data_IF_527707697672
#
_entry.id   IF_527707697672
#
_cell.length_a   1.000
_cell.length_b   1.000
_cell.length_c   1.000
_cell.angle_alpha   90.00
_cell.angle_beta   90.00
_cell.angle_gamma   90.00
#
_symmetry.space_group_name_H-M   'P 1'
#
loop_
_entity.id
_entity.type
_entity.pdbx_description
1 polymer ?
#
# COMPACT_ATOMS: atom_id res chain seq x y z
N UNK A 1 20.86 -31.62 -5.42
CA UNK A 1 21.46 -32.10 -3.91
C UNK A 1 21.38 -31.26 -2.66
N UNK A 2 20.46 -31.03 -1.41
CA UNK A 2 20.60 -30.17 -0.49
C UNK A 2 21.95 -30.32 0.17
N UNK A 3 22.01 -29.44 0.57
CA UNK A 3 23.41 -28.97 1.33
C UNK A 3 23.10 -29.57 2.70
N UNK A 4 24.32 -30.00 3.33
CA UNK A 4 24.36 -30.45 4.31
C UNK A 4 23.87 -29.62 5.62
N UNK A 5 23.92 -28.02 5.76
CA UNK A 5 22.68 -27.45 6.14
C UNK A 5 21.51 -27.60 6.22
N UNK A 6 21.03 -28.02 4.59
CA UNK A 6 19.71 -27.91 4.65
C UNK A 6 19.07 -29.53 5.00
N UNK A 7 19.78 -30.41 5.22
CA UNK A 7 19.41 -31.61 5.75
C UNK A 7 19.34 -31.21 7.26
N UNK A 8 20.36 -30.29 7.77
CA UNK A 8 20.34 -30.17 9.66
C UNK A 8 19.08 -29.46 9.74
N UNK A 9 18.92 -28.42 9.05
CA UNK A 9 17.54 -27.49 9.12
C UNK A 9 16.16 -28.69 9.23
N UNK A 10 16.45 -29.21 8.51
CA UNK A 10 15.02 -29.98 8.03
C UNK A 10 14.77 -30.56 9.38
N UNK A 11 15.71 -31.64 9.92
CA UNK A 11 15.86 -32.77 10.73
C UNK A 11 15.27 -31.40 12.27
N UNK A 12 15.99 -30.34 12.26
CA UNK A 12 15.82 -29.43 13.56
C UNK A 12 14.33 -29.19 13.26
N UNK A 13 13.65 -29.04 12.30
CA UNK A 13 12.55 -28.41 11.97
C UNK A 13 11.12 -29.53 11.90
N UNK A 14 11.52 -30.64 12.56
CA UNK A 14 10.75 -31.76 12.45
C UNK A 14 9.35 -31.69 12.96
N UNK A 15 9.31 -31.11 14.53
CA UNK A 15 8.31 -30.19 15.44
C UNK A 15 8.18 -28.87 15.79
N UNK A 16 8.78 -28.10 14.63
CA UNK A 16 8.65 -26.85 14.89
C UNK A 16 7.35 -26.31 14.82
N UNK A 17 6.35 -26.71 14.09
CA UNK A 17 5.15 -25.89 13.87
C UNK A 17 4.15 -26.20 15.10
N UNK A 18 4.70 -27.23 15.36
CA UNK A 18 3.46 -28.03 16.74
C UNK A 18 4.31 -27.17 18.18
N UNK A 19 5.61 -26.61 18.30
CA UNK A 19 5.88 -26.33 18.99
C UNK A 19 5.56 -24.79 19.36
N UNK A 20 5.23 -24.23 18.37
CA UNK A 20 4.37 -22.80 18.11
C UNK A 20 2.98 -23.06 17.86
N UNK A 21 2.62 -23.45 17.92
CA UNK A 21 0.95 -23.64 17.73
C UNK A 21 0.24 -23.30 18.93
N UNK A 22 -0.73 -22.40 18.87
CA UNK A 22 -1.64 -22.35 20.09
C UNK A 22 -2.97 -22.34 19.46
N UNK A 23 -3.73 -23.41 20.30
CA UNK A 23 -5.01 -23.90 20.37
C UNK A 23 -5.55 -22.77 20.43
N UNK A 24 -6.89 -22.41 19.30
CA UNK A 24 -7.57 -22.20 18.81
C UNK A 24 -8.63 -21.27 20.17
N UNK A 25 -9.09 -22.45 21.05
CA UNK A 25 -9.41 -22.10 21.77
C UNK A 25 -9.02 -20.49 23.62
N UNK A 26 -7.55 -20.63 23.07
CA UNK A 26 -7.08 -19.26 23.74
C UNK A 26 -7.27 -18.10 23.51
N UNK A 27 -7.82 -17.91 21.85
CA UNK A 27 -8.21 -17.15 21.38
C UNK A 27 -9.55 -16.54 21.38
N UNK A 28 -10.73 -17.25 21.80
CA UNK A 28 -12.15 -17.21 22.42
C UNK A 28 -12.34 -16.13 23.45
N UNK A 29 -11.20 -15.53 24.30
CA UNK A 29 -11.49 -14.52 25.31
C UNK A 29 -11.37 -13.50 24.57
N UNK A 30 -12.47 -12.67 24.78
CA UNK A 30 -12.95 -11.49 24.04
C UNK A 30 -11.97 -10.22 24.68
N UNK A 31 -11.20 -10.56 25.53
CA UNK A 31 -10.02 -9.73 25.94
C UNK A 31 -9.04 -9.48 25.25
N UNK A 32 -8.77 -10.86 24.24
CA UNK A 32 -7.84 -10.85 23.13
C UNK A 32 -7.90 -10.19 22.22
N UNK A 33 -7.51 -9.68 21.98
CA UNK A 33 -7.95 -8.38 20.85
C UNK A 33 -6.70 -8.42 19.75
N UNK A 34 -7.22 -9.89 19.13
CA UNK A 34 -6.35 -10.75 18.05
C UNK A 34 -6.15 -9.89 16.52
N UNK A 35 -5.17 -9.17 15.80
CA UNK A 35 -5.11 -8.08 14.62
C UNK A 35 -5.78 -6.85 14.98
N UNK A 36 -5.43 -6.70 16.60
CA UNK A 36 -6.21 -5.96 17.11
C UNK A 36 -7.40 -4.91 16.62
N UNK A 37 -8.44 -5.87 16.83
CA UNK A 37 -9.86 -5.72 16.58
C UNK A 37 -10.72 -6.22 17.29
N UNK A 38 -11.55 -5.57 17.80
CA UNK A 38 -12.57 -6.53 18.92
C UNK A 38 -13.43 -7.38 18.25
N UNK A 39 -14.64 -7.87 19.16
CA UNK A 39 -15.21 -8.43 18.51
C UNK A 39 -16.22 -8.12 17.54
N UNK A 40 -17.03 -7.48 17.66
CA UNK A 40 -17.88 -6.36 16.92
C UNK A 40 -16.66 -6.33 15.18
N UNK A 41 -15.70 -6.38 15.22
CA UNK A 41 -14.77 -6.40 14.18
C UNK A 41 -14.24 -4.58 13.56
N UNK A 42 -14.28 -3.65 14.51
CA UNK A 42 -14.18 -2.72 14.90
C UNK A 42 -12.67 -2.59 15.57
N UNK A 43 -11.98 -1.57 14.63
CA UNK A 43 -10.28 -1.31 15.05
C UNK A 43 -10.39 -1.02 16.65
N UNK A 44 -9.08 -1.61 17.44
CA UNK A 44 -8.84 -1.24 18.78
C UNK A 44 -8.23 0.49 18.60
N UNK A 45 -9.45 1.25 19.49
CA UNK A 45 -8.65 2.42 19.47
C UNK A 45 -7.26 2.76 20.27
N UNK A 46 -6.49 3.22 19.41
CA UNK A 46 -5.15 3.13 20.30
C UNK A 46 -4.11 4.39 20.55
N UNK A 47 -5.21 5.69 19.90
CA UNK A 47 -4.76 6.76 19.67
C UNK A 47 -5.45 7.69 19.40
N UNK A 48 -4.99 9.16 18.78
CA UNK A 48 -5.77 10.08 18.20
C UNK A 48 -4.91 10.86 16.94
N UNK A 49 -5.42 11.13 16.01
CA UNK A 49 -4.89 11.70 14.67
C UNK A 49 -5.37 13.06 14.06
N UNK A 50 -4.90 13.97 13.43
CA UNK A 50 -5.27 14.90 12.22
C UNK A 50 -4.91 15.15 11.49
N UNK A 51 -4.10 13.26 10.94
CA UNK A 51 -3.35 13.48 9.62
C UNK A 51 -4.53 13.11 8.73
N UNK A 52 -5.70 11.87 8.79
CA UNK A 52 -6.56 11.64 7.60
C UNK A 52 -7.92 10.79 8.57
N UNK A 53 -8.49 10.83 8.28
CA UNK A 53 -10.03 10.06 8.64
C UNK A 53 -10.57 9.43 7.76
N UNK A 54 -10.86 8.21 7.95
CA UNK A 54 -11.84 6.82 7.33
C UNK A 54 -12.82 6.87 8.07
N UNK A 55 -14.45 6.95 7.11
CA UNK A 55 -15.51 7.18 7.64
C UNK A 55 -16.07 6.21 6.89
N UNK A 56 -17.06 5.07 7.39
CA UNK A 56 -17.41 4.39 6.50
C UNK A 56 -19.24 3.67 7.07
N UNK A 57 -18.91 3.99 8.42
CA UNK A 57 -20.28 3.39 9.35
C UNK A 57 -20.20 4.97 10.26
N UNK A 58 -20.93 4.99 10.93
CA UNK A 58 -21.19 5.72 12.19
C UNK A 58 -22.11 4.77 13.40
N UNK A 59 -21.88 4.95 15.28
CA UNK A 59 -22.49 4.08 15.76
C UNK A 59 -23.54 4.96 15.89
N UNK A 60 -24.89 3.87 16.23
CA UNK A 60 -26.04 4.75 16.73
C UNK A 60 -26.74 2.85 17.69
N UNK A 61 -26.83 3.72 18.75
CA UNK A 61 -27.50 2.90 19.69
C UNK A 61 -26.74 1.33 20.32
N UNK A 62 -24.94 1.90 20.09
CA UNK A 62 -24.24 0.57 19.82
C UNK A 62 -23.96 -0.18 18.56
N UNK A 63 -24.83 0.32 17.60
CA UNK A 63 -24.71 -0.59 16.30
C UNK A 63 -24.16 0.07 15.55
N UNK A 64 -23.39 -0.58 14.33
CA UNK A 64 -23.34 -0.02 13.09
C UNK A 64 -24.56 0.65 12.24
N UNK A 65 -24.03 1.74 12.00
CA UNK A 65 -24.99 2.28 10.71
C UNK A 65 -24.32 2.64 9.20
N UNK A 66 -24.30 2.06 8.22
CA UNK A 66 -23.80 1.88 7.20
C UNK A 66 -23.95 3.37 6.77
N UNK A 67 -22.58 3.74 6.24
CA UNK A 67 -22.87 4.95 5.11
C UNK A 67 -22.10 5.14 4.07
N UNK A 68 -21.92 6.08 3.12
CA UNK A 68 -20.99 6.23 2.12
C UNK A 68 -19.64 5.87 2.47
N UNK A 69 -18.56 5.77 2.06
CA UNK A 69 -17.03 5.88 2.71
C UNK A 69 -16.99 7.53 2.42
N UNK A 70 -16.31 7.35 3.26
CA UNK A 70 -15.61 8.97 3.41
C UNK A 70 -14.22 9.14 3.52
N UNK A 71 -13.31 9.64 2.93
CA UNK A 71 -12.21 10.09 3.09
C UNK A 71 -11.51 11.50 3.44
N UNK A 72 -11.03 11.81 4.31
CA UNK A 72 -10.25 13.25 4.37
C UNK A 72 -8.85 12.81 4.68
N UNK A 73 -8.08 14.26 4.10
CA UNK A 73 -6.73 14.27 4.48
C UNK A 73 -6.64 15.69 5.07
N UNK A 74 -6.37 16.04 6.50
CA UNK A 74 -6.66 16.59 6.79
C UNK A 74 -8.02 17.79 7.05
N UNK A 75 -8.79 16.96 6.96
CA UNK A 75 -9.89 17.48 7.42
C UNK A 75 -10.48 17.90 5.78
N UNK A 76 -10.09 17.80 4.88
CA UNK A 76 -10.58 18.17 3.13
C UNK A 76 -10.51 16.50 2.56
N UNK A 77 -11.82 16.85 1.97
CA UNK A 77 -12.51 15.54 1.34
C UNK A 77 -11.47 15.28 0.22
N UNK A 78 -11.03 14.22 -0.30
CA UNK A 78 -10.10 13.94 -1.00
C UNK A 78 -10.52 13.85 -2.50
N UNK A 79 -12.06 13.44 -2.06
CA UNK A 79 -12.71 13.68 -3.96
C UNK A 79 -12.63 15.09 -4.28
N UNK A 80 -12.76 16.42 -3.27
CA UNK A 80 -13.29 17.81 -3.52
C UNK A 80 -11.08 18.01 -4.23
N UNK A 81 -10.36 17.21 -3.51
CA UNK A 81 -9.24 17.77 -3.85
C UNK A 81 -8.71 16.75 -5.86
N UNK A 82 -9.65 15.73 -5.83
CA UNK A 82 -8.71 15.29 -6.82
C UNK A 82 -9.85 16.02 -7.98
N UNK A 83 -11.45 16.07 -7.43
CA UNK A 83 -12.06 16.81 -8.93
C UNK A 83 -12.09 18.67 -8.82
N UNK A 84 -11.09 18.90 -7.94
CA UNK A 84 -10.48 20.30 -8.26
C UNK A 84 -9.15 20.60 -9.21
N UNK A 85 -8.60 19.43 -8.97
CA UNK A 85 -7.08 19.23 -10.10
C UNK A 85 -7.56 18.93 -11.39
N UNK A 86 -8.41 18.28 -11.27
CA UNK A 86 -9.20 17.65 -12.58
C UNK A 86 -9.49 18.45 -13.38
N UNK A 87 -10.62 19.43 -13.28
CA UNK A 87 -11.14 20.70 -13.52
C UNK A 87 -10.52 21.41 -13.83
N UNK A 88 -9.20 22.02 -13.51
CA UNK A 88 -7.55 22.98 -13.47
C UNK A 88 -6.91 22.75 -14.56
N UNK A 89 -6.51 21.01 -14.77
CA UNK A 89 -6.15 20.48 -15.42
C UNK A 89 -4.22 20.71 -14.68
N UNK A 90 -4.87 20.47 -13.24
CA UNK A 90 -2.99 20.61 -12.82
C UNK A 90 -3.25 19.12 -12.29
N UNK A 91 -1.60 19.22 -11.44
CA UNK A 91 -1.09 18.13 -10.92
C UNK A 91 -1.42 18.11 -9.08
N UNK A 92 -1.74 17.50 -8.34
CA UNK A 92 -2.13 17.93 -6.74
C UNK A 92 -1.35 16.26 -5.86
N UNK A 93 -0.70 15.94 -6.30
CA UNK A 93 0.19 15.21 -5.21
C UNK A 93 1.06 16.05 -4.27
N UNK A 94 2.26 16.40 -4.91
CA UNK A 94 2.39 17.54 -4.32
C UNK A 94 2.35 18.24 -3.09
N UNK A 95 0.88 19.12 -3.63
CA UNK A 95 -0.10 19.65 -2.89
C UNK A 95 -0.82 19.08 -1.77
N UNK A 96 -1.02 17.65 -2.30
CA UNK A 96 -1.47 16.76 -0.74
C UNK A 96 -0.53 16.31 -0.28
N UNK A 97 0.72 16.31 -0.47
CA UNK A 97 1.89 15.85 0.17
C UNK A 97 2.30 16.96 0.91
N UNK A 98 2.09 18.49 0.49
CA UNK A 98 1.93 19.47 1.16
C UNK A 98 1.16 19.80 2.57
N UNK A 99 -0.36 19.21 2.35
CA UNK A 99 -1.05 19.21 3.06
C UNK A 99 -0.94 18.17 4.37
N UNK A 100 -1.03 16.93 4.21
CA UNK A 100 -0.24 16.47 4.81
C UNK A 100 0.82 16.25 6.37
N UNK A 101 2.20 17.15 5.38
CA UNK A 101 3.15 17.53 5.94
C UNK A 101 2.59 18.35 7.11
N UNK A 102 2.19 19.37 6.48
CA UNK A 102 2.56 21.00 7.28
C UNK A 102 0.89 21.23 7.83
N UNK A 103 -0.54 20.31 7.32
CA UNK A 103 -1.49 20.59 8.30
C UNK A 103 -2.17 21.60 7.66
N UNK A 104 -1.92 22.17 6.53
CA UNK A 104 -2.82 23.18 5.63
C UNK A 104 -2.39 23.39 4.47
N UNK A 105 -3.80 23.61 3.08
CA UNK A 105 -3.26 24.04 2.12
C UNK A 105 -2.57 25.06 1.73
N UNK A 106 -1.42 25.07 0.61
CA UNK A 106 -0.64 25.95 0.61
C UNK A 106 -1.36 27.29 -0.01
N UNK A 107 -0.89 28.42 0.24
CA UNK A 107 -0.79 29.74 -1.20
C UNK A 107 -0.08 28.91 -2.54
N UNK A 108 -0.11 29.89 -3.50
CA UNK A 108 0.63 30.15 -4.42
C UNK A 108 1.72 29.96 -4.44
N UNK A 109 2.41 30.60 -3.37
CA UNK A 109 3.91 30.91 -3.69
C UNK A 109 4.24 29.80 -2.58
N UNK A 110 3.48 29.09 -1.27
CA UNK A 110 4.25 28.25 -0.99
C UNK A 110 3.93 27.00 -1.79
N UNK A 111 2.90 26.34 -2.15
CA UNK A 111 3.29 25.46 -2.85
C UNK A 111 4.44 25.65 -3.90
N UNK A 112 4.75 26.63 -4.76
CA UNK A 112 6.01 26.62 -5.63
C UNK A 112 6.78 26.68 -4.61
N UNK A 113 7.26 26.90 -3.51
CA UNK A 113 8.41 26.47 -3.20
C UNK A 113 8.47 25.31 -1.94
N UNK A 114 7.65 24.69 -2.46
CA UNK A 114 7.08 23.67 -1.52
C UNK A 114 8.05 22.36 -3.17
N UNK A 115 7.45 22.53 -4.07
CA UNK A 115 8.04 21.88 -5.34
C UNK A 115 9.84 22.15 -5.82
N UNK A 116 9.98 23.45 -6.01
CA UNK A 116 11.59 23.48 -5.19
C UNK A 116 12.35 23.29 -4.57
N UNK A 117 11.78 23.25 -3.70
CA UNK A 117 12.12 22.18 -2.46
C UNK A 117 12.36 20.64 -3.19
N UNK A 118 11.07 19.95 -3.27
CA UNK A 118 11.30 18.68 -3.85
C UNK A 118 12.03 18.07 -4.99
N UNK A 119 11.98 19.72 -6.29
CA UNK A 119 12.19 19.17 -7.30
C UNK A 119 14.16 19.07 -6.69
N UNK A 120 15.03 20.02 -5.87
CA UNK A 120 16.55 19.65 -5.26
C UNK A 120 16.34 18.51 -4.76
N UNK A 121 15.74 18.32 -4.17
CA UNK A 121 15.59 17.15 -3.26
C UNK A 121 15.47 15.32 -3.86
N UNK A 122 15.44 15.86 -5.03
CA UNK A 122 15.34 14.44 -5.82
C UNK A 122 16.74 13.82 -6.05
N UNK A 123 17.57 14.40 -6.13
CA UNK A 123 19.30 14.22 -6.32
C UNK A 123 19.28 12.26 -5.64
N UNK A 124 20.12 12.09 -5.54
CA UNK A 124 20.18 10.89 -5.22
C UNK A 124 22.14 10.97 -4.70
N UNK A 125 22.44 10.77 -3.64
CA UNK A 125 23.91 10.71 -2.93
C UNK A 125 24.66 10.19 -4.36
N UNK A 126 26.11 10.82 -4.80
CA UNK A 126 26.58 9.88 -5.38
C UNK A 126 27.28 8.64 -5.14
N UNK A 127 27.62 8.12 -6.31
CA UNK A 127 27.57 6.64 -6.46
C UNK A 127 26.33 5.83 -6.23
N UNK A 128 25.23 6.19 -5.27
CA UNK A 128 23.74 5.36 -4.46
C UNK A 128 23.79 4.39 -5.02
N UNK A 129 22.99 5.05 -6.17
CA UNK A 129 22.19 4.16 -7.48
C UNK A 129 23.29 3.14 -8.30
N UNK A 130 24.80 3.42 -8.39
CA UNK A 130 25.63 1.94 -8.76
C UNK A 130 25.53 1.11 -7.53
N UNK A 131 26.20 1.73 -6.41
CA UNK A 131 26.27 0.83 -4.84
C UNK A 131 25.37 0.06 -4.37
N UNK A 132 24.29 1.09 -4.36
CA UNK A 132 23.36 0.30 -3.19
C UNK A 132 21.93 -0.39 -4.39
N UNK A 133 21.94 -0.15 -5.65
CA UNK A 133 20.67 -0.61 -6.14
C UNK A 133 21.26 -1.31 -7.37
N UNK A 134 22.18 -0.95 -8.18
CA UNK A 134 23.11 -1.87 -9.52
C UNK A 134 23.86 -2.77 -8.96
N UNK A 135 24.83 -2.91 -7.99
CA UNK A 135 25.84 -4.23 -7.44
C UNK A 135 24.75 -5.10 -6.58
N UNK A 136 23.80 -4.51 -5.99
CA UNK A 136 23.00 -5.68 -4.98
C UNK A 136 21.23 -5.43 -6.28
N UNK A 137 20.62 -5.91 -6.85
CA UNK A 137 19.75 -5.67 -7.66
C UNK A 137 19.02 -6.77 -6.90
N UNK A 138 17.99 -6.86 -6.89
CA UNK A 138 16.58 -7.21 -6.03
C UNK A 138 15.71 -7.54 -7.34
N UNK A 139 14.84 -9.06 -7.58
CA UNK A 139 13.80 -9.62 -8.03
C UNK A 139 12.59 -9.00 -7.43
N UNK A 140 12.65 -8.36 -6.17
CA UNK A 140 11.41 -7.81 -5.51
C UNK A 140 11.55 -5.87 -5.29
N UNK A 141 10.89 -5.31 -6.07
CA UNK A 141 11.44 -4.07 -6.02
C UNK A 141 11.36 -3.19 -4.73
N UNK A 142 10.13 -3.88 -3.76
CA UNK A 142 9.48 -3.45 -2.63
C UNK A 142 11.20 -3.83 -1.60
N UNK A 143 11.66 -4.73 -1.84
CA UNK A 143 12.41 -5.07 -1.22
C UNK A 143 13.76 -4.13 -0.93
N UNK A 144 13.86 -3.41 -2.40
CA UNK A 144 14.50 -2.78 -2.92
C UNK A 144 14.72 -1.51 -2.26
N UNK A 145 13.59 -0.93 -2.58
CA UNK A 145 13.16 0.36 -1.49
C UNK A 145 13.84 0.51 -0.09
N UNK A 146 12.98 -0.61 0.77
CA UNK A 146 13.27 -0.89 1.72
C UNK A 146 14.97 -0.84 2.30
N UNK A 147 15.59 -1.59 1.64
CA UNK A 147 17.09 -1.53 1.77
C UNK A 147 18.07 0.06 1.06
N UNK A 148 17.37 0.81 0.22
CA UNK A 148 17.50 2.12 -0.48
C UNK A 148 17.31 3.02 1.01
N UNK A 149 16.25 2.92 1.62
CA UNK A 149 15.79 3.87 2.46
C UNK A 149 16.81 3.37 3.75
N UNK A 150 17.05 2.48 4.43
CA UNK A 150 17.95 1.90 5.14
C UNK A 150 19.40 2.94 4.73
N UNK A 151 19.90 3.07 3.21
CA UNK A 151 21.55 3.29 3.35
C UNK A 151 21.00 4.49 3.03
N UNK A 152 20.35 5.10 2.69
CA UNK A 152 20.14 6.70 2.88
C UNK A 152 20.98 7.06 4.14
N UNK A 153 19.92 6.44 5.81
CA UNK A 153 20.85 7.37 6.46
C UNK A 153 22.48 7.03 6.76
N UNK A 154 23.10 6.47 5.90
CA UNK A 154 24.40 6.40 6.16
C UNK A 154 24.91 7.85 5.37
N UNK A 155 24.18 8.50 4.29
CA UNK A 155 24.47 9.67 4.00
C UNK A 155 23.78 10.65 4.53
N UNK A 156 23.35 11.21 5.09
CA UNK A 156 22.53 11.91 6.42
C UNK A 156 23.66 12.21 7.81
N UNK A 157 23.86 13.06 7.75
CA UNK A 157 25.07 13.57 9.02
C UNK A 157 23.81 13.70 10.21
N UNK A 158 22.87 14.03 9.80
CA UNK A 158 21.75 14.38 10.84
C UNK A 158 21.18 12.94 11.31
N UNK A 159 21.22 11.92 10.85
CA UNK A 159 20.45 10.72 10.76
C UNK A 159 19.62 10.44 11.75
N UNK A 160 20.13 10.55 12.95
CA UNK A 160 19.27 10.36 14.11
C UNK A 160 19.16 11.39 15.39
N UNK A 161 18.75 12.69 14.35
CA UNK A 161 17.98 13.70 15.11
C UNK A 161 16.48 14.06 14.63
N UNK A 162 15.92 13.80 15.97
CA UNK A 162 14.37 13.65 15.56
C UNK A 162 13.83 14.57 15.90
N UNK A 163 14.39 15.87 16.11
CA UNK A 163 13.91 17.63 15.69
C UNK A 163 12.59 17.36 14.74
N UNK A 164 11.92 18.54 14.56
CA UNK A 164 10.83 18.00 13.88
C UNK A 164 11.02 18.91 11.81
N UNK A 165 11.71 19.85 12.67
CA UNK A 165 12.41 20.38 11.75
C UNK A 165 12.90 19.55 10.72
N UNK A 166 14.18 19.11 11.18
CA UNK A 166 14.96 17.70 10.72
C UNK A 166 14.33 16.62 9.79
N UNK A 167 13.28 15.96 10.66
CA UNK A 167 12.26 14.81 10.28
C UNK A 167 11.28 15.36 9.23
N UNK A 168 10.82 16.65 9.40
CA UNK A 168 10.68 17.19 7.98
C UNK A 168 11.56 17.51 6.74
N UNK A 169 12.93 17.95 6.95
CA UNK A 169 13.85 17.89 6.08
C UNK A 169 14.04 16.05 5.36
N UNK A 170 14.12 15.63 6.35
CA UNK A 170 14.05 14.05 5.69
C UNK A 170 13.05 13.59 4.77
N UNK A 171 11.91 13.93 5.70
CA UNK A 171 10.50 13.67 4.92
C UNK A 171 10.48 14.29 3.61
N UNK A 172 10.80 15.24 3.49
CA UNK A 172 10.85 15.58 1.68
C UNK A 172 11.49 15.25 1.02
N UNK A 173 12.78 14.64 1.59
CA UNK A 173 14.06 14.35 0.83
C UNK A 173 13.38 13.00 0.60
N UNK A 174 12.91 11.89 1.54
CA UNK A 174 12.72 10.78 0.93
C UNK A 174 11.70 10.49 0.31
N UNK A 175 10.14 11.72 0.10
CA UNK A 175 9.13 11.69 -0.92
C UNK A 175 9.77 11.94 -1.73
N UNK A 176 10.74 12.72 -2.05
CA UNK A 176 11.50 13.51 -3.37
C UNK A 176 12.20 12.32 -4.28
N UNK A 177 12.91 11.24 -3.29
CA UNK A 177 13.74 10.04 -4.24
C UNK A 177 13.00 8.69 -4.15
N UNK A 178 12.17 8.78 -3.46
CA UNK A 178 11.08 7.23 -3.68
C UNK A 178 10.85 7.12 -5.12
N UNK A 179 10.37 7.85 -5.96
CA UNK A 179 9.91 7.30 -7.33
C UNK A 179 11.28 6.96 -7.73
N UNK A 180 12.70 7.54 -7.67
CA UNK A 180 13.79 7.31 -8.83
C UNK A 180 14.23 5.74 -8.27
N UNK A 181 14.31 5.61 -6.96
CA UNK A 181 14.39 4.60 -6.32
C UNK A 181 13.73 3.32 -7.07
N UNK A 182 12.43 3.72 -6.92
CA UNK A 182 11.46 2.67 -7.77
C UNK A 182 11.86 2.56 -9.16
N UNK A 183 12.22 3.41 -9.46
CA UNK A 183 12.11 3.22 -10.80
C UNK A 183 13.45 2.45 -11.30
N UNK A 184 14.99 3.31 -10.78
CA UNK A 184 16.16 2.58 -10.46
C UNK A 184 15.73 1.07 -10.48
N UNK A 185 15.25 0.88 -9.16
CA UNK A 185 15.46 -0.63 -8.99
C UNK A 185 14.44 -1.72 -10.19
N UNK A 186 13.23 -1.21 -10.68
CA UNK A 186 12.69 -2.03 -11.31
C UNK A 186 13.42 -2.00 -12.71
N UNK A 187 14.38 -1.19 -13.59
CA UNK A 187 15.44 -1.17 -14.62
C UNK A 187 16.52 -1.58 -14.11
N UNK A 188 16.99 -2.03 -13.26
CA UNK A 188 18.34 -2.93 -12.78
C UNK A 188 17.70 -4.34 -12.21
N UNK A 189 16.29 -4.19 -11.89
CA UNK A 189 15.63 -6.28 -12.20
C UNK A 189 15.86 -6.34 -13.02
N UNK A 190 14.67 -5.52 -14.12
CA UNK A 190 14.52 -5.84 -15.52
C UNK A 190 15.85 -6.58 -16.42
N UNK A 191 16.84 -5.77 -16.30
CA UNK A 191 18.09 -5.66 -17.08
C UNK A 191 19.27 -6.96 -16.10
N UNK A 192 19.01 -7.19 -14.94
CA UNK A 192 20.25 -8.91 -14.35
C UNK A 192 19.23 -9.55 -14.23
N UNK A 193 17.72 -10.01 -14.08
CA UNK A 193 17.13 -10.99 -13.94
C UNK A 193 16.16 -10.99 -15.26
N UNK A 194 15.37 -10.00 -16.23
CA UNK A 194 14.47 -10.73 -17.64
C UNK A 194 15.67 -9.95 -18.84
N UNK A 195 17.04 -9.75 -19.00
CA UNK A 195 17.67 -10.03 -19.79
C UNK A 195 17.63 -8.85 -20.72
N UNK A 196 16.92 -7.77 -20.24
CA UNK A 196 16.68 -6.45 -20.93
C UNK A 196 18.11 -5.44 -20.80
N UNK A 197 18.05 -4.09 -22.07
CA UNK A 197 19.07 -3.51 -21.93
C UNK A 197 18.83 -2.76 -20.73
N UNK A 198 19.81 -1.96 -19.77
CA UNK A 198 19.71 -0.88 -18.52
C UNK A 198 19.64 0.22 -18.98
N UNK A 199 18.42 0.96 -19.03
CA UNK A 199 18.08 2.23 -19.20
C UNK A 199 17.90 3.15 -18.15
N UNK A 200 18.08 3.97 -18.01
CA UNK A 200 17.91 4.78 -16.56
C UNK A 200 17.95 6.11 -17.10
N UNK A 201 16.53 6.81 -16.46
CA UNK A 201 16.24 8.21 -16.79
C UNK A 201 16.46 9.04 -15.42
N UNK A 202 16.93 10.04 -15.57
CA UNK A 202 16.93 10.97 -14.45
C UNK A 202 15.65 12.06 -14.18
N UNK A 203 14.91 11.84 -12.74
CA UNK A 203 14.30 13.26 -13.00
C UNK A 203 14.04 14.66 -14.02
N UNK A 204 13.93 14.65 -13.88
CA UNK A 204 13.48 16.46 -14.30
C UNK A 204 12.71 17.54 -13.51
N UNK A 205 13.35 18.86 -13.23
CA UNK A 205 13.05 19.25 -11.77
C UNK A 205 11.63 20.29 -12.00
N UNK A 206 11.41 20.76 -13.26
CA UNK A 206 10.00 21.00 -13.86
C UNK A 206 8.90 20.08 -14.03
N UNK A 207 9.54 18.77 -13.53
CA UNK A 207 7.94 17.90 -13.83
C UNK A 207 7.18 17.31 -11.78
N UNK A 208 6.28 17.16 -12.79
CA UNK A 208 5.81 16.58 -11.45
C UNK A 208 6.10 15.51 -10.88
N UNK A 209 5.89 14.83 -10.06
CA UNK A 209 5.88 13.20 -9.47
C UNK A 209 5.56 12.13 -10.59
N UNK A 210 4.10 12.13 -10.91
CA UNK A 210 3.49 11.35 -11.80
C UNK A 210 4.26 11.70 -13.25
N UNK A 211 4.43 12.60 -13.93
CA UNK A 211 5.40 12.76 -15.28
C UNK A 211 6.87 12.10 -14.70
N UNK A 212 7.36 12.06 -13.69
CA UNK A 212 8.48 11.83 -13.67
C UNK A 212 8.50 10.29 -13.65
N UNK A 213 7.46 10.18 -13.04
CA UNK A 213 7.50 8.45 -13.01
C UNK A 213 7.39 7.76 -14.17
N UNK A 214 6.29 8.15 -15.21
CA UNK A 214 6.17 7.83 -16.45
C UNK A 214 7.32 8.06 -17.43
N UNK A 215 8.16 8.79 -17.35
CA UNK A 215 9.12 9.38 -17.72
C UNK A 215 10.14 7.93 -17.20
N UNK A 216 10.59 8.03 -16.54
CA UNK A 216 11.34 7.26 -15.63
C UNK A 216 11.66 5.88 -15.84
N UNK A 217 10.23 5.22 -15.46
CA UNK A 217 9.80 3.54 -15.72
C UNK A 217 9.68 3.16 -17.34
N UNK A 218 9.49 4.14 -18.73
CA UNK A 218 9.69 3.90 -19.57
C UNK A 218 10.65 4.26 -20.78
N UNK A 219 11.01 2.68 -21.28
CA UNK A 219 12.68 3.10 -22.18
C UNK A 219 12.59 4.14 -22.97
N UNK A 220 11.27 4.67 -23.78
CA UNK A 220 11.39 6.28 -24.73
C UNK A 220 11.01 7.51 -23.70
N UNK A 221 10.87 7.50 -22.85
CA UNK A 221 10.23 8.70 -22.05
C UNK A 221 9.06 9.08 -22.08
N UNK A 222 8.31 8.49 -23.04
CA UNK A 222 7.00 9.17 -23.80
C UNK A 222 5.79 8.93 -22.41
N UNK A 223 4.86 9.82 -22.68
CA UNK A 223 3.76 9.57 -21.92
C UNK A 223 3.04 10.86 -22.18
N UNK A 224 1.63 10.83 -22.13
CA UNK A 224 0.33 11.44 -22.69
C UNK A 224 0.11 12.25 -21.17
N UNK A 225 -0.26 13.73 -21.61
CA UNK A 225 -0.86 14.90 -20.36
C UNK A 225 -2.04 14.08 -19.60
N UNK A 226 -2.93 12.94 -20.12
CA UNK A 226 -4.02 12.52 -19.55
C UNK A 226 -3.42 11.02 -18.57
N UNK A 227 -2.76 10.15 -19.23
CA UNK A 227 -2.05 9.48 -18.53
C UNK A 227 -1.09 9.77 -17.15
N UNK A 228 -0.45 11.33 -17.58
CA UNK A 228 0.42 11.62 -16.15
C UNK A 228 -0.74 12.45 -15.00
N UNK A 229 -1.91 12.59 -15.59
CA UNK A 229 -3.58 13.12 -14.57
C UNK A 229 -4.01 12.05 -13.97
N UNK A 230 -3.78 10.75 -14.68
CA UNK A 230 -4.45 9.54 -14.09
C UNK A 230 -3.54 9.07 -12.78
N UNK A 231 -2.39 9.18 -13.47
CA UNK A 231 -1.37 8.97 -12.29
C UNK A 231 -1.15 9.46 -11.33
N UNK A 232 -0.97 10.51 -11.28
CA UNK A 232 -0.99 11.50 -10.12
C UNK A 232 -2.42 11.36 -9.47
N UNK A 233 -3.84 11.15 -9.89
CA UNK A 233 -5.03 11.10 -9.25
C UNK A 233 -4.72 9.94 -8.39
N UNK A 234 -4.06 8.51 -9.25
CA UNK A 234 -3.94 7.16 -8.30
C UNK A 234 -2.99 7.69 -6.79
N UNK A 235 -1.59 9.16 -7.30
CA UNK A 235 -1.10 8.80 -5.99
C UNK A 235 -2.05 9.89 -5.28
N UNK A 236 -2.82 11.01 -5.17
CA UNK A 236 -3.34 11.47 -4.15
C UNK A 236 -4.06 10.45 -3.53
N UNK A 237 -5.02 9.41 -4.19
CA UNK A 237 -5.66 8.74 -3.47
C UNK A 237 -4.67 7.56 -2.34
N UNK A 238 -3.96 6.97 -2.70
CA UNK A 238 -3.07 6.16 -2.14
C UNK A 238 -2.53 6.95 -1.00
N UNK A 239 -2.31 8.13 -0.91
CA UNK A 239 -1.38 9.25 -0.17
C UNK A 239 -1.32 9.16 1.22
N UNK A 240 -2.52 8.82 1.69
CA UNK A 240 -3.20 8.39 3.52
C UNK A 240 -4.34 7.52 3.43
N UNK A 241 -4.13 6.65 4.47
CA UNK A 241 -5.33 6.23 4.89
C UNK A 241 -5.70 5.58 6.21
N UNK A 242 -5.65 6.93 7.20
CA UNK A 242 -5.48 6.26 8.72
C UNK A 242 -4.80 5.12 9.02
N UNK A 243 -5.03 4.70 10.29
CA UNK A 243 -4.47 3.60 10.99
C UNK A 243 -4.28 1.98 10.10
N UNK A 244 -3.88 2.24 8.99
CA UNK A 244 -3.33 0.48 8.15
C UNK A 244 -2.24 -0.05 8.82
N UNK A 245 -1.89 -1.07 8.07
CA UNK A 245 -0.84 -1.73 9.02
C UNK A 245 0.78 -1.42 9.00
N UNK A 246 1.13 -0.30 7.60
CA UNK A 246 2.07 0.00 7.58
C UNK A 246 2.15 1.55 7.96
N UNK A 247 1.30 1.97 8.28
CA UNK A 247 1.00 3.33 9.05
C UNK A 247 1.13 3.25 10.61
N UNK A 248 0.45 1.96 11.14
CA UNK A 248 0.78 1.31 13.02
C UNK A 248 2.70 1.19 13.12
N UNK A 249 2.91 0.22 11.61
CA UNK A 249 4.23 0.36 11.73
C UNK A 249 4.83 1.03 12.05
N UNK A 250 5.10 2.29 11.18
CA UNK A 250 5.69 3.42 10.73
C UNK A 250 5.14 4.07 12.56
N UNK A 251 4.31 4.23 13.01
CA UNK A 251 4.11 4.84 14.09
C UNK A 251 4.79 3.92 15.22
N UNK A 252 4.66 2.86 15.37
CA UNK A 252 5.34 1.67 16.15
C UNK A 252 6.79 1.94 16.76
N UNK A 253 7.31 1.75 15.13
CA UNK A 253 8.44 1.81 15.29
C UNK A 253 9.07 3.54 15.70
N UNK A 254 8.13 4.49 15.39
CA UNK A 254 8.84 5.79 15.80
C UNK A 254 8.45 6.52 17.22
N UNK A 255 7.80 5.45 17.73
CA UNK A 255 7.46 5.66 19.32
C UNK A 255 8.73 4.87 20.00
N UNK A 256 9.62 4.67 19.91
CA UNK A 256 10.70 4.20 20.17
C UNK A 256 11.80 5.03 20.54
N UNK A 257 11.56 6.29 19.91
CA UNK A 257 12.40 7.26 19.12
C UNK A 257 13.85 7.08 18.16
N UNK A 258 13.50 6.24 17.51
CA UNK A 258 14.68 5.78 16.58
C UNK A 258 14.51 6.72 15.17
N UNK A 259 15.37 7.05 14.29
CA UNK A 259 15.73 7.62 12.95
C UNK A 259 14.39 7.47 12.16
N UNK A 260 14.54 8.51 11.22
CA UNK A 260 12.87 8.23 10.21
C UNK A 260 13.67 7.28 8.88
N UNK A 261 14.82 6.97 8.70
CA UNK A 261 14.88 5.71 7.95
C UNK A 261 14.66 4.65 8.11
N UNK A 262 15.02 4.25 9.44
CA UNK A 262 14.24 3.13 10.25
C UNK A 262 12.58 2.48 10.07
N UNK A 263 12.05 3.89 10.57
CA UNK A 263 10.30 4.36 10.12
C UNK A 263 9.68 3.78 9.49
N UNK A 264 10.38 4.52 8.35
CA UNK A 264 10.10 4.47 7.08
C UNK A 264 10.70 3.06 5.86
N UNK A 265 11.48 2.15 6.62
CA UNK A 265 11.81 1.04 5.79
C UNK A 265 10.56 -0.11 6.47
N UNK A 266 10.55 0.35 7.85
CA UNK A 266 9.81 -0.80 8.37
C UNK A 266 8.29 -0.67 7.36
N UNK A 267 7.86 0.27 7.48
CA UNK A 267 6.61 1.07 6.70
C UNK A 267 6.51 0.22 5.56
N UNK A 268 7.60 0.19 4.43
CA UNK A 268 8.11 -0.17 3.34
C UNK A 268 7.50 -1.82 3.63
N UNK A 269 8.68 -2.39 4.27
CA UNK A 269 8.61 -3.85 4.15
C UNK A 269 6.85 -4.31 5.04
N UNK A 270 6.11 -3.51 5.91
CA UNK A 270 4.72 -4.11 5.92
C UNK A 270 4.02 -3.56 4.92
N UNK A 271 4.12 -2.75 4.43
CA UNK A 271 3.14 -3.10 3.29
C UNK A 271 3.73 -3.91 1.77
N UNK A 272 5.10 -4.20 1.88
CA UNK A 272 5.80 -5.13 1.16
C UNK A 272 4.71 -6.66 0.95
N UNK A 273 4.29 -6.97 2.48
CA UNK A 273 3.33 -8.39 3.07
C UNK A 273 2.46 -8.25 1.89
N UNK A 274 2.20 -9.42 1.25
CA UNK A 274 0.89 -10.18 0.43
C UNK A 274 -0.26 -9.47 1.01
N UNK A 275 -0.38 -9.64 2.44
CA UNK A 275 -1.76 -9.67 3.28
C UNK A 275 -2.15 -7.93 3.24
N UNK A 276 -1.21 -7.20 3.06
CA UNK A 276 -1.66 -5.69 2.80
C UNK A 276 -0.90 -5.35 1.47
N UNK A 277 -0.26 -4.98 0.71
CA UNK A 277 0.17 -4.12 -0.50
C UNK A 277 0.35 -5.08 -1.13
N UNK A 278 -0.25 -6.86 -1.27
CA UNK A 278 -0.26 -7.73 -2.34
C UNK A 278 -1.87 -7.73 -3.25
N UNK A 279 -2.79 -6.98 -2.52
CA UNK A 279 -4.23 -7.47 -2.98
C UNK A 279 -4.57 -6.76 -4.08
N UNK A 280 -3.67 -5.83 -4.98
CA UNK A 280 -4.02 -5.44 -5.99
C UNK A 280 -3.55 -6.54 -7.55
N UNK A 281 -1.97 -7.17 -6.70
CA UNK A 281 -1.54 -7.74 -7.91
C UNK A 281 -2.67 -9.73 -7.90
N UNK A 282 -3.07 -9.60 -6.63
CA UNK A 282 -4.25 -10.94 -6.47
C UNK A 282 -5.84 -10.17 -7.63
N UNK A 283 -6.11 -9.23 -7.60
CA UNK A 283 -7.05 -8.77 -8.41
C UNK A 283 -7.22 -8.91 -9.62
N UNK A 284 -5.60 -8.51 -10.56
CA UNK A 284 -5.15 -8.83 -11.84
C UNK A 284 -5.17 -10.13 -11.91
N UNK A 285 -4.55 -11.04 -10.85
CA UNK A 285 -4.15 -12.58 -11.41
C UNK A 285 -5.76 -12.99 -11.33
N UNK A 286 -6.77 -12.92 -10.70
CA UNK A 286 -8.13 -13.32 -10.54
C UNK A 286 -9.01 -12.63 -12.09
N UNK A 287 -8.79 -11.52 -12.43
CA UNK A 287 -9.08 -10.93 -13.36
C UNK A 287 -8.85 -11.35 -15.18
N UNK A 288 -7.35 -12.13 -15.00
CA UNK A 288 -7.15 -12.60 -16.43
C UNK A 288 -7.58 -13.59 -16.32
N UNK A 289 -7.56 -14.76 -15.11
CA UNK A 289 -7.99 -15.82 -14.83
C UNK A 289 -9.71 -15.81 -15.33
N UNK A 290 -10.47 -14.91 -14.94
CA UNK A 290 -11.47 -14.62 -15.28
C UNK A 290 -11.85 -14.61 -16.76
N UNK A 291 -11.00 -13.73 -17.90
CA UNK A 291 -11.48 -13.39 -19.37
C UNK A 291 -10.34 -14.94 -19.96
N UNK A 292 -9.87 -15.46 -19.04
CA UNK A 292 -9.31 -16.71 -20.00
C UNK A 292 -10.57 -17.71 -19.82
N UNK A 293 -11.36 -17.80 -19.16
CA UNK A 293 -12.50 -18.71 -19.25
C UNK A 293 -13.53 -18.48 -19.05
N UNK A 294 -14.01 -17.14 -19.54
CA UNK A 294 -15.60 -16.74 -19.59
C UNK A 294 -15.30 -15.82 -20.55
N UNK A 295 -14.52 -14.87 -21.18
CA UNK A 295 -13.72 -13.80 -22.02
C UNK A 295 -14.02 -12.42 -21.73
N UNK A 296 -14.00 -11.41 -22.76
CA UNK A 296 -14.45 -10.10 -22.36
C UNK A 296 -15.45 -9.41 -22.12
N UNK A 297 -16.30 -10.52 -22.63
CA UNK A 297 -18.08 -10.27 -22.37
C UNK A 297 -18.62 -11.03 -22.45
N UNK A 298 -18.46 -12.08 -21.46
CA UNK A 298 -19.59 -13.12 -21.20
C UNK A 298 -21.18 -12.67 -21.01
N UNK A 299 -21.90 -13.90 -20.99
CA UNK A 299 -23.48 -13.49 -20.52
C UNK A 299 -23.12 -13.62 -19.07
N UNK A 300 -24.28 -13.30 -18.01
CA UNK A 300 -24.37 -13.49 -17.01
C UNK A 300 -24.46 -14.59 -15.74
N UNK A 301 -25.19 -15.33 -17.17
CA UNK A 301 -25.30 -16.69 -16.48
C UNK A 301 -23.55 -17.50 -16.65
N UNK A 302 -23.23 -17.13 -17.63
CA UNK A 302 -21.33 -17.47 -17.27
C UNK A 302 -20.93 -16.85 -16.27
N UNK A 303 -20.95 -15.70 -16.44
CA UNK A 303 -20.09 -15.31 -15.07
C UNK A 303 -20.16 -15.44 -14.01
N UNK A 304 -21.34 -15.68 -14.10
CA UNK A 304 -22.16 -16.16 -12.62
C UNK A 304 -21.56 -17.16 -12.14
N UNK A 305 -21.38 -18.58 -12.99
CA UNK A 305 -21.16 -19.76 -12.83
C UNK A 305 -19.43 -19.94 -12.32
N UNK A 306 -18.81 -18.87 -12.73
CA UNK A 306 -17.74 -19.16 -13.00
C UNK A 306 -17.14 -18.35 -11.50
N UNK A 307 -17.69 -17.46 -10.92
CA UNK A 307 -17.61 -16.89 -9.51
C UNK A 307 -18.37 -17.93 -8.57
N UNK A 308 -18.92 -18.17 -8.96
CA UNK A 308 -19.61 -19.29 -7.81
C UNK A 308 -18.33 -20.57 -7.84
N UNK A 309 -17.77 -21.12 -8.65
CA UNK A 309 -16.54 -22.22 -9.02
C UNK A 309 -14.97 -21.51 -7.95
N UNK A 310 -15.35 -20.38 -8.26
CA UNK A 310 -14.00 -19.22 -7.71
C UNK A 310 -14.25 -19.33 -5.76
N UNK A 311 -15.50 -19.14 -5.24
CA UNK A 311 -15.52 -19.12 -4.06
C UNK A 311 -16.28 -20.30 -3.50
N UNK A 312 -16.22 -21.25 -4.51
CA UNK A 312 -16.03 -22.89 -4.13
C UNK A 312 -14.64 -23.84 -3.92
N UNK A 313 -13.66 -22.69 -4.12
CA UNK A 313 -12.48 -22.83 -4.36
C UNK A 313 -12.20 -23.98 -5.22
N UNK A 314 -12.89 -23.63 -6.62
CA UNK A 314 -12.55 -24.74 -7.70
C UNK A 314 -11.57 -23.70 -8.69
N UNK A 315 -11.96 -22.47 -8.75
CA UNK A 315 -11.09 -21.68 -10.04
C UNK A 315 -10.54 -20.75 -9.17
N UNK A 316 -9.68 -20.23 -9.93
CA UNK A 316 -8.84 -19.00 -9.90
C UNK A 316 -7.35 -19.46 -8.92
N UNK A 317 -7.06 -18.76 -8.00
CA UNK A 317 -6.02 -19.36 -6.76
C UNK A 317 -6.24 -20.13 -5.69
N UNK A 318 -8.05 -21.17 -5.99
CA UNK A 318 -8.25 -21.56 -4.90
C UNK A 318 -8.65 -21.12 -3.48
N UNK A 319 -8.66 -19.93 -3.45
CA UNK A 319 -8.37 -19.57 -2.14
C UNK A 319 -10.28 -18.87 -1.74
N UNK A 320 -10.96 -19.44 -2.53
CA UNK A 320 -12.87 -18.87 -2.41
C UNK A 320 -12.84 -17.68 -2.17
N UNK A 321 -11.92 -16.84 -2.33
CA UNK A 321 -12.13 -15.22 -2.90
C UNK A 321 -12.07 -14.71 -3.93
N UNK A 322 -13.21 -13.56 -4.27
CA UNK A 322 -13.58 -12.71 -5.07
C UNK A 322 -12.47 -11.67 -3.89
N UNK A 323 -11.09 -11.51 -5.11
CA UNK A 323 -10.32 -10.48 -4.80
C UNK A 323 -10.86 -8.95 -5.21
N UNK A 324 -10.39 -7.93 -4.41
CA UNK A 324 -10.99 -6.15 -4.67
C UNK A 324 -12.25 -6.40 -3.79
N UNK A 325 -12.76 -6.85 -3.06
CA UNK A 325 -14.20 -6.90 -2.47
C UNK A 325 -14.06 -7.09 -0.85
N UNK A 326 -14.99 -5.94 -0.03
CA UNK A 326 -15.16 -5.73 1.25
C UNK A 326 -13.39 -5.37 1.33
N UNK A 327 -13.91 -4.19 2.67
CA UNK A 327 -13.00 -3.16 2.96
C UNK A 327 -13.51 -3.94 5.11
N UNK A 328 -12.33 -3.44 5.71
CA UNK A 328 -12.07 -3.49 7.38
C UNK A 328 -12.89 -1.89 7.90
N UNK A 329 -13.20 -0.72 6.50
CA UNK A 329 -14.09 0.21 7.59
C UNK A 329 -14.99 0.44 6.71
N UNK A 330 -15.15 0.48 5.15
CA UNK A 330 -15.90 1.11 3.96
C UNK A 330 -16.95 0.18 4.17
N UNK A 331 -18.57 -0.08 3.95
CA UNK A 331 -19.60 -1.00 3.90
C UNK A 331 -20.33 -0.55 2.58
N UNK A 332 -21.09 0.44 2.42
CA UNK A 332 -21.79 1.41 1.29
C UNK A 332 -20.46 1.50 0.08
N UNK A 333 -19.66 2.28 0.06
CA UNK A 333 -18.49 2.83 -0.90
C UNK A 333 -17.30 3.00 -0.16
N UNK A 334 -15.82 2.52 -1.17
CA UNK A 334 -14.61 3.33 -1.00
C UNK A 334 -14.29 4.48 -1.79
N UNK A 335 -14.97 5.42 -1.42
CA UNK A 335 -14.09 6.73 -1.95
C UNK A 335 -13.25 6.74 -3.20
N UNK A 336 -12.31 6.11 -2.34
CA UNK A 336 -11.33 5.73 -3.87
C UNK A 336 -11.35 4.81 -5.03
N UNK A 337 -12.38 3.66 -5.05
CA UNK A 337 -12.89 2.97 -5.69
C UNK A 337 -13.94 4.09 -6.76
N UNK A 338 -14.84 4.43 -6.05
CA UNK A 338 -16.13 5.52 -6.95
C UNK A 338 -14.65 6.40 -7.75
N UNK A 339 -13.69 7.34 -7.21
CA UNK A 339 -13.09 8.03 -7.85
C UNK A 339 -12.36 7.58 -8.63
N UNK A 340 -11.60 6.49 -8.88
CA UNK A 340 -11.09 5.63 -10.11
C UNK A 340 -12.24 5.22 -11.17
N UNK A 341 -13.30 4.70 -10.78
CA UNK A 341 -14.27 4.30 -11.47
C UNK A 341 -14.54 5.18 -12.33
N UNK A 342 -14.74 6.72 -11.97
CA UNK A 342 -15.17 7.99 -12.69
C UNK A 342 -14.31 8.53 -13.90
N UNK A 343 -13.23 8.54 -13.94
CA UNK A 343 -12.01 9.05 -14.33
C UNK A 343 -11.18 8.02 -15.43
N UNK A 344 -11.93 6.23 -15.02
CA UNK A 344 -11.12 5.45 -16.01
C UNK A 344 -11.72 5.46 -17.02
N UNK A 345 -12.92 5.73 -17.41
CA UNK A 345 -13.59 5.22 -18.55
C UNK A 345 -12.87 5.79 -19.60
N UNK A 346 -12.57 7.59 -19.54
CA UNK A 346 -11.86 8.08 -20.45
C UNK A 346 -10.57 7.09 -21.36
N UNK A 347 -10.24 7.08 -20.51
CA UNK A 347 -8.83 5.82 -20.74
C UNK A 347 -8.80 5.06 -21.05
N UNK A 348 -10.39 3.72 -20.42
CA UNK A 348 -10.43 2.87 -20.84
C UNK A 348 -11.02 3.05 -22.39
N UNK A 349 -11.58 4.22 -22.73
CA UNK A 349 -11.82 4.10 -23.84
C UNK A 349 -11.25 4.98 -25.26
N UNK A 350 -9.48 5.80 -24.84
CA UNK A 350 -8.62 5.95 -25.80
C UNK A 350 -7.49 4.67 -25.72
N UNK A 351 -7.69 3.81 -24.88
CA UNK A 351 -6.73 2.57 -24.92
C UNK A 351 -7.46 1.12 -25.78
N UNK A 352 -8.93 1.40 -26.04
CA UNK A 352 -9.69 0.03 -26.82
C UNK A 352 -9.95 -0.66 -25.19
N UNK A 353 -10.25 -0.21 -24.15
CA UNK A 353 -10.27 -1.23 -23.18
C UNK A 353 -11.35 -1.12 -22.19
N UNK A 354 -12.87 -0.37 -22.83
CA UNK A 354 -13.64 -0.36 -22.09
C UNK A 354 -14.13 -1.95 -21.73
N UNK A 355 -14.43 -2.91 -22.86
CA UNK A 355 -14.76 -4.11 -22.58
C UNK A 355 -14.30 -4.78 -20.74
N UNK A 356 -12.80 -4.19 -20.60
CA UNK A 356 -12.05 -4.32 -19.43
C UNK A 356 -12.58 -4.27 -18.29
N UNK A 357 -13.29 -2.85 -18.45
CA UNK A 357 -13.48 -1.67 -17.31
C UNK A 357 -15.20 -2.27 -16.80
N UNK A 358 -16.09 -2.71 -18.03
CA UNK A 358 -17.03 -3.00 -18.23
C UNK A 358 -17.26 -4.29 -17.10
N UNK A 359 -16.25 -5.52 -18.09
CA UNK A 359 -16.46 -6.91 -17.22
C UNK A 359 -16.39 -6.08 -15.56
N UNK A 360 -15.03 -5.42 -15.04
CA UNK A 360 -14.90 -5.35 -13.67
C UNK A 360 -16.12 -4.83 -12.72
N UNK A 361 -17.01 -3.92 -13.32
CA UNK A 361 -17.94 -3.76 -12.90
C UNK A 361 -19.00 -4.76 -12.52
N UNK A 362 -19.33 -5.68 -13.99
CA UNK A 362 -20.17 -6.87 -13.40
C UNK A 362 -19.45 -7.72 -12.45
N UNK A 363 -18.14 -8.16 -12.41
CA UNK A 363 -17.42 -8.52 -11.39
C UNK A 363 -17.63 -8.21 -9.89
N UNK A 364 -17.45 -6.81 -9.70
CA UNK A 364 -18.32 -6.02 -8.59
C UNK A 364 -20.18 -6.53 -7.96
N UNK A 365 -20.35 -5.90 -8.97
CA UNK A 365 -21.75 -6.34 -9.04
C UNK A 365 -22.47 -7.76 -8.71
N UNK A 366 -21.83 -8.81 -9.27
CA UNK A 366 -22.13 -9.57 -9.21
C UNK A 366 -21.50 -10.49 -7.77
N UNK A 367 -20.33 -10.07 -7.79
CA UNK A 367 -19.17 -10.52 -6.91
C UNK A 367 -19.92 -10.31 -5.53
N UNK A 368 -20.41 -9.18 -5.48
CA UNK A 368 -21.55 -8.86 -3.87
C UNK A 368 -22.36 -9.60 -3.60
N UNK A 369 -23.13 -9.46 -4.58
CA UNK A 369 -24.28 -10.02 -4.58
C UNK A 369 -23.90 -11.80 -4.09
N UNK A 370 -23.13 -12.36 -4.88
CA UNK A 370 -22.91 -14.09 -4.37
C UNK A 370 -21.88 -14.06 -2.82
N UNK A 371 -21.55 -12.91 -2.62
CA UNK A 371 -20.64 -13.31 -1.03
C UNK A 371 -21.85 -12.57 0.00
N UNK A 372 -22.53 -11.74 -0.33
CA UNK A 372 -24.21 -11.61 0.33
C UNK A 372 -25.01 -12.31 1.24
N UNK A 373 -25.03 -13.14 -0.32
CA UNK A 373 -26.28 -14.15 -0.27
C UNK A 373 -25.41 -15.46 0.80
N UNK A 374 -24.22 -15.87 0.05
CA UNK A 374 -23.72 -17.25 0.90
C UNK A 374 -23.01 -16.50 2.21
N UNK A 375 -22.47 -16.04 2.80
CA UNK A 375 -22.53 -15.40 3.68
C UNK A 375 -23.93 -14.78 5.13
N UNK A 376 -24.79 -14.75 4.02
CA UNK A 376 -26.54 -14.07 4.71
C UNK A 376 -26.31 -12.88 5.61
N UNK A 377 -25.34 -12.14 4.54
CA UNK A 377 -24.90 -10.90 5.52
C UNK A 377 -26.16 -9.86 5.16
N UNK A 378 -26.22 -9.08 6.52
CA UNK A 378 -26.96 -7.86 6.00
C UNK A 378 -26.79 -6.81 6.37
N UNK A 379 -25.33 -6.60 6.48
CA UNK A 379 -24.10 -5.09 6.15
C UNK A 379 -23.91 -4.94 5.17
N UNK A 380 -24.10 -4.12 4.04
CA UNK A 380 -23.45 -3.93 2.79
C UNK A 380 -22.08 -4.02 3.16
N UNK A 381 -21.27 -4.52 1.71
CA UNK A 381 -20.10 -4.58 1.23
C UNK A 381 -19.83 -3.93 -0.03
N UNK A 382 -18.88 -3.24 -0.35
CA UNK A 382 -18.05 -3.08 -1.74
C UNK A 382 -16.90 -3.20 -1.81
N UNK A 383 -16.78 -2.85 -3.14
CA UNK A 383 -15.16 -2.84 -3.93
C UNK A 383 -14.50 -2.02 -2.71
N UNK A 384 -13.32 -2.26 -2.73
CA UNK A 384 -12.32 -0.92 -2.44
C UNK A 384 -11.66 -0.82 -3.46
N UNK A 385 -10.27 -0.11 -3.33
CA UNK A 385 -9.77 0.55 -4.17
C UNK A 385 -8.66 -0.52 -4.88
N UNK A 386 -8.62 -1.62 -4.65
CA UNK A 386 -7.76 -2.59 -4.79
C UNK A 386 -8.22 -3.36 -6.17
N UNK A 387 -9.55 -3.57 -6.06
CA UNK A 387 -10.37 -3.81 -7.52
C UNK A 387 -10.00 -3.18 -8.91
N UNK A 388 -9.82 -1.31 -8.78
CA UNK A 388 -9.62 -1.08 -9.62
C UNK A 388 -8.23 -0.42 -10.18
N UNK A 389 -7.61 -0.26 -9.29
CA UNK A 389 -6.15 0.52 -9.41
C UNK A 389 -5.34 0.02 -9.99
N UNK A 390 -5.45 -1.91 -10.12
CA UNK A 390 -4.35 -3.11 -11.22
C UNK A 390 -4.90 -2.73 -12.33
N UNK A 391 -6.52 -2.10 -13.05
CA UNK A 391 -6.79 -2.12 -14.25
C UNK A 391 -6.09 -0.57 -14.61
N UNK A 392 -6.13 0.56 -13.87
CA UNK A 392 -5.54 1.18 -14.79
C UNK A 392 -4.00 1.57 -15.11
N UNK A 393 -3.43 1.13 -13.83
CA UNK A 393 -2.26 0.90 -13.82
C UNK A 393 -1.60 0.06 -15.41
N UNK A 394 -2.46 -1.31 -15.56
CA UNK A 394 -2.03 -1.89 -16.66
C UNK A 394 -2.50 -0.86 -17.99
N UNK A 395 -3.74 -0.30 -18.15
CA UNK A 395 -3.86 0.61 -19.26
C UNK A 395 -3.16 2.07 -19.47
N UNK A 396 -1.87 2.31 -18.48
CA UNK A 396 -0.80 3.09 -18.69
C UNK A 396 0.29 1.74 -18.69
N UNK A 397 0.01 1.07 -19.27
CA UNK A 397 1.27 -0.20 -19.51
C UNK A 397 1.99 0.33 -18.42
N UNK A 398 1.73 0.22 -17.11
CA UNK A 398 3.12 0.33 -16.02
C UNK A 398 3.05 -1.75 -15.68
N UNK A 399 3.80 -2.10 -15.78
CA UNK A 399 3.99 -3.60 -15.08
C UNK A 399 4.03 -3.76 -13.57
N UNK A 400 2.97 -5.06 -13.61
CA UNK A 400 2.48 -5.42 -12.10
C UNK A 400 3.82 -5.09 -11.24
N UNK A 401 4.76 -5.02 -11.10
CA UNK A 401 6.05 -5.28 -10.88
C UNK A 401 6.15 -4.17 -9.62
N UNK A 402 5.30 -2.85 -10.49
CA UNK A 402 5.46 -1.15 -10.54
C UNK A 402 4.37 -1.03 -9.35
N UNK A 403 3.35 -2.21 -9.24
CA UNK A 403 2.05 -1.93 -8.94
C UNK A 403 1.95 -1.40 -7.13
N UNK A 404 2.83 -2.61 -6.43
CA UNK A 404 2.90 -2.09 -4.87
C UNK A 404 4.16 -0.93 -4.84
N UNK A 405 4.87 -0.96 -5.26
CA UNK A 405 6.04 -0.13 -5.08
C UNK A 405 5.61 1.60 -5.71
N UNK A 406 4.70 1.61 -6.35
CA UNK A 406 3.97 3.17 -6.62
C UNK A 406 2.86 3.40 -5.34
N UNK A 407 2.23 2.31 -5.01
CA UNK A 407 1.61 2.51 -3.55
C UNK A 407 1.81 2.97 -2.68
N UNK A 408 3.51 2.87 -2.06
CA UNK A 408 4.24 2.94 -1.38
C UNK A 408 4.95 4.82 -1.67
N UNK A 409 5.19 5.12 -2.97
CA UNK A 409 5.69 5.80 -3.58
C UNK A 409 4.61 7.37 -3.19
N UNK A 410 3.46 6.76 -3.47
CA UNK A 410 2.32 7.71 -2.98
C UNK A 410 1.87 7.76 -1.31
N UNK A 411 2.33 6.52 -0.29
CA UNK A 411 2.02 6.18 0.77
C UNK A 411 2.74 6.91 1.77
N UNK A 412 4.09 7.53 1.29
CA UNK A 412 5.25 7.65 1.82
C UNK A 412 5.20 9.36 2.63
N UNK A 413 4.14 10.17 1.71
CA UNK A 413 3.47 11.17 2.42
C UNK A 413 2.80 11.10 3.39
N UNK A 414 2.09 9.97 3.56
CA UNK A 414 1.37 9.60 4.94
C UNK A 414 1.90 9.38 5.86
N UNK A 415 3.14 8.45 5.93
CA UNK A 415 3.95 7.60 6.93
C UNK A 415 4.27 8.69 6.97
N UNK A 416 5.59 9.59 6.40
CA UNK A 416 5.83 10.89 7.13
C UNK A 416 5.30 11.77 8.00
N UNK A 417 3.97 12.34 7.23
CA UNK A 417 2.62 13.05 7.89
C UNK A 417 2.58 12.17 9.77
N UNK A 418 2.73 10.95 10.02
CA UNK A 418 2.22 10.17 10.97
C UNK A 418 3.40 9.97 11.90
N UNK A 419 4.64 10.19 11.06
CA UNK A 419 5.86 9.93 12.05
C UNK A 419 6.30 11.53 13.19
N UNK A 420 6.11 12.13 11.95
CA UNK A 420 6.05 14.11 12.33
C UNK A 420 4.81 14.06 13.64
N UNK A 421 3.02 13.79 13.72
CA UNK A 421 2.66 13.56 14.41
C UNK A 421 3.27 12.96 15.94
N UNK A 422 3.40 11.25 15.56
CA UNK A 422 4.08 10.64 16.45
C UNK A 422 4.93 11.26 17.52
N UNK A 423 5.83 11.90 16.68
CA UNK A 423 7.44 12.45 17.52
C UNK A 423 6.97 13.89 17.92
N UNK A 424 5.85 15.00 17.58
CA UNK A 424 5.27 16.24 17.71
C UNK A 424 4.10 15.71 19.47
N UNK A 425 3.80 15.00 19.57
CA UNK A 425 2.68 14.43 20.54
C UNK A 425 3.43 14.00 21.69
N UNK A 426 4.67 13.64 21.80
CA UNK A 426 5.23 13.54 23.20
C UNK A 426 5.38 12.18 23.79
N UNK A 427 5.42 11.21 22.77
CA UNK A 427 4.47 9.96 22.76
C UNK A 427 5.00 8.75 24.53
N UNK A 428 4.38 7.72 24.50
CA UNK A 428 4.78 6.81 25.00
C UNK A 428 4.98 5.59 24.31
N UNK A 429 6.24 5.21 24.28
CA UNK A 429 6.45 3.25 23.67
C UNK A 429 5.30 2.63 23.25
N UNK A 430 5.31 1.96 22.34
CA UNK A 430 3.98 1.28 21.90
C UNK A 430 4.08 0.11 22.46
N UNK A 431 3.82 -0.53 23.09
CA UNK A 431 4.04 -1.87 24.10
C UNK A 431 2.87 -2.67 24.61
N UNK A 432 2.25 -3.32 23.29
CA UNK A 432 1.34 -4.08 23.56
C UNK A 432 1.32 -5.59 24.66
N UNK A 433 0.94 -5.67 25.83
CA UNK A 433 0.66 -7.34 26.12
C UNK A 433 0.36 -8.56 25.72
N UNK A 434 1.05 -9.12 25.82
CA UNK A 434 0.86 -11.00 25.42
C UNK A 434 0.62 -12.15 26.73
N UNK A 435 -0.88 -12.81 26.45
CA UNK A 435 -0.64 -13.77 27.70
C UNK A 435 0.30 -14.84 27.88
N UNK A 436 1.18 -15.34 28.62
CA UNK A 436 1.99 -15.92 28.33
C UNK A 436 0.91 -17.33 28.95
N UNK A 437 1.38 -18.20 27.64
CA UNK A 437 1.02 -19.73 27.82
C UNK A 437 1.70 -20.76 28.31
N UNK A 438 2.63 -20.40 28.83
CA UNK A 438 4.26 -21.39 29.53
C UNK A 438 3.57 -21.93 30.92
N UNK A 439 3.79 -23.17 30.98
CA UNK A 439 4.26 -23.60 31.89
C UNK A 439 5.44 -23.59 32.71
N UNK A 440 5.62 -23.14 33.87
CA UNK A 440 7.07 -22.94 34.57
C UNK A 440 7.78 -24.24 34.56
N UNK A 441 8.98 -24.47 34.59
CA UNK A 441 9.78 -25.92 34.39
C UNK A 441 10.87 -25.68 34.91
N UNK A 442 11.35 -26.58 35.72
CA UNK A 442 13.08 -26.16 36.16
C UNK A 442 13.96 -26.63 34.98
N UNK A 443 14.91 -25.41 35.73
CA UNK A 443 16.15 -25.78 34.43
C UNK A 443 16.51 -27.34 34.24
N UNK A 444 16.74 -28.11 33.81
CA UNK A 444 17.50 -29.25 33.67
C UNK A 444 19.26 -28.63 32.96
N UNK A 445 20.39 -29.57 33.45
CA UNK A 445 21.43 -29.34 32.37
C UNK A 445 20.96 -30.37 31.12
N UNK A 446 22.47 -29.62 30.26
CA UNK A 446 22.11 -30.51 29.32
C UNK A 446 22.49 -32.44 29.29
N UNK A 447 23.72 -31.99 29.74
CA UNK A 447 24.10 -33.52 30.47
C UNK A 447 23.29 -34.20 31.25
N UNK A 448 22.13 -33.76 32.00
CA UNK A 448 21.12 -34.43 32.82
C UNK A 448 19.78 -34.60 32.03
N UNK A 449 19.63 -34.25 30.36
CA UNK A 449 18.51 -34.21 29.84
C UNK A 449 18.61 -35.89 28.83
N UNK A 450 17.30 -36.56 29.42
CA UNK A 450 17.13 -37.67 28.14
C UNK A 450 16.49 -37.65 27.02
#
# INVERSE_FOLDING_TARGET
>A
MATLLETDIAHLSENIAQQYAIPAQYFEDQSIKRGLRNADGTGVLIGVSKVGSVQGYYMMDGERVPMPGKLYYRGISVEDIVAAHRRNGTFGYEEVAYLLLLGSLPTQAQQQRFNDVMARARSMPSGFTEDMILKAPSRNIMNQLARSVLALYSYDDRADDTALDNVLRQSIGLIARFPLIAANAFAAKRHYFDGESLILHNPEPELSVAENILRMIRPDAAYTPEEAHLLDLMLILHAEHSSNNSTFVCRAITSSGTDTYSAIAGAVGSLKGPLHGGANAKVMQMFRDIREHVGTAPDDTALDAYLDRILDGEAGDRSGKIYGLGHAVYTMSDPRAVVIKKYAASLASAKGRLPDLELMERVEARGIEKIMTRKRQTIPMCANVDLYSGLIYSMLDIPEDLYTPLFATARISGWCAHRLEELATGNRIMRPAYRAMLIKEPYIPVDART
#
